data_IF_200931646387
#
_entry.id   IF_200931646387
#
_cell.length_a   1.000
_cell.length_b   1.000
_cell.length_c   1.000
_cell.angle_alpha   90.00
_cell.angle_beta   90.00
_cell.angle_gamma   90.00
#
_symmetry.space_group_name_H-M   'P 1'
#
loop_
_entity.id
_entity.type
_entity.pdbx_description
1 polymer ?
#
# COMPACT_ATOMS: atom_id res chain seq x y z
N UNK A 1 3.97 20.16 19.23
CA UNK A 1 3.91 20.44 17.91
C UNK A 1 4.46 21.65 17.17
N UNK A 2 4.73 22.82 17.57
CA UNK A 2 5.51 23.81 17.21
C UNK A 2 7.34 23.41 17.15
N UNK A 3 7.14 22.53 18.21
CA UNK A 3 9.19 22.23 17.75
C UNK A 3 9.17 21.21 16.49
N UNK A 4 8.10 20.63 16.72
CA UNK A 4 7.60 19.37 15.27
C UNK A 4 7.65 19.84 14.19
N UNK A 5 6.81 20.61 13.68
CA UNK A 5 6.56 21.31 12.05
C UNK A 5 6.55 22.76 12.01
N UNK A 6 7.12 23.09 12.72
CA UNK A 6 7.60 24.92 12.57
C UNK A 6 8.96 25.26 13.02
N UNK A 7 9.20 25.12 14.15
CA UNK A 7 10.93 25.13 14.63
C UNK A 7 11.81 23.85 14.17
N UNK A 8 12.01 23.05 13.68
CA UNK A 8 12.43 21.75 13.59
C UNK A 8 13.34 22.32 12.24
N UNK A 9 15.15 21.82 13.00
CA UNK A 9 16.38 22.08 12.08
C UNK A 9 16.50 21.52 10.92
N UNK A 10 16.37 21.52 9.63
CA UNK A 10 16.15 20.75 8.27
C UNK A 10 17.23 21.60 7.64
N UNK A 11 18.16 20.84 6.98
CA UNK A 11 19.39 20.96 6.27
C UNK A 11 18.56 21.32 4.93
N UNK A 12 19.50 22.70 4.38
CA UNK A 12 19.11 23.58 2.98
C UNK A 12 19.23 23.53 2.26
N UNK A 13 19.82 22.02 1.95
CA UNK A 13 19.80 21.45 0.52
C UNK A 13 18.79 20.09 0.15
N UNK A 14 17.66 20.20 0.80
CA UNK A 14 16.99 19.40 0.71
C UNK A 14 15.92 19.58 -0.25
N UNK A 15 15.97 18.80 -1.29
CA UNK A 15 15.34 18.69 -3.01
C UNK A 15 13.95 18.38 -2.55
N UNK A 16 13.33 18.49 -3.70
CA UNK A 16 11.71 17.76 -4.04
C UNK A 16 11.90 16.32 -3.90
N UNK A 17 12.91 15.63 -3.93
CA UNK A 17 12.81 14.17 -2.96
C UNK A 17 12.74 13.80 -1.87
N UNK A 18 12.80 14.58 -0.96
CA UNK A 18 12.47 14.60 0.04
C UNK A 18 10.87 15.32 0.82
N UNK A 19 10.13 15.60 -0.42
CA UNK A 19 8.53 15.39 -0.43
C UNK A 19 8.15 14.11 -0.64
N UNK A 20 8.40 12.93 -0.75
CA UNK A 20 8.20 11.43 -0.99
C UNK A 20 7.52 11.08 0.07
N UNK A 21 7.73 11.72 1.61
CA UNK A 21 7.28 11.36 2.73
C UNK A 21 6.07 12.13 2.79
N UNK A 22 5.84 13.41 2.97
CA UNK A 22 4.71 13.68 3.25
C UNK A 22 3.63 13.38 2.10
N UNK A 23 3.79 13.05 0.71
CA UNK A 23 2.95 12.67 -0.10
C UNK A 23 2.57 11.24 0.10
N UNK A 24 3.26 10.75 0.61
CA UNK A 24 2.89 9.11 0.94
C UNK A 24 1.57 9.69 2.17
N UNK A 25 1.90 10.26 3.39
CA UNK A 25 0.94 10.89 4.10
C UNK A 25 -0.29 11.10 3.43
N UNK A 26 -0.15 12.21 2.82
CA UNK A 26 -1.51 12.40 2.14
C UNK A 26 -2.27 11.25 1.59
N UNK A 27 -1.43 10.86 1.06
CA UNK A 27 -2.20 9.64 0.20
C UNK A 27 -2.64 8.10 1.10
N UNK A 28 -2.14 8.14 2.10
CA UNK A 28 -2.57 7.20 2.88
C UNK A 28 -3.83 7.93 3.80
N UNK A 29 -3.97 9.06 4.00
CA UNK A 29 -5.51 9.94 4.62
C UNK A 29 -6.40 9.70 3.91
N UNK A 30 -5.56 10.23 2.50
CA UNK A 30 -7.07 9.59 0.94
C UNK A 30 -7.83 8.03 1.03
N UNK A 31 -6.74 7.42 0.99
CA UNK A 31 -6.66 5.92 1.24
C UNK A 31 -7.76 5.39 2.06
N UNK A 32 -7.73 6.10 3.68
CA UNK A 32 -8.22 5.52 4.81
C UNK A 32 -9.46 6.65 4.64
N UNK A 33 -9.78 7.34 4.09
CA UNK A 33 -10.84 8.18 3.94
C UNK A 33 -12.13 7.10 3.33
N UNK A 34 -11.32 7.38 1.79
CA UNK A 34 -11.99 6.67 0.28
C UNK A 34 -12.91 4.88 0.93
N UNK A 35 -11.69 4.47 1.66
CA UNK A 35 -11.89 2.99 2.21
C UNK A 35 -13.18 3.20 2.77
N UNK A 36 -13.03 4.09 4.13
CA UNK A 36 -13.81 3.78 5.01
C UNK A 36 -15.15 4.31 4.72
N UNK A 37 -15.28 5.18 3.95
CA UNK A 37 -16.91 4.82 3.05
C UNK A 37 -17.31 4.31 1.97
N UNK A 38 -16.43 3.40 1.50
CA UNK A 38 -16.38 2.32 0.74
C UNK A 38 -17.67 1.41 1.69
N UNK A 39 -16.90 1.23 2.83
CA UNK A 39 -17.02 0.19 3.62
C UNK A 39 -18.60 -0.07 4.68
N UNK A 40 -19.06 1.33 3.74
CA UNK A 40 -20.74 1.54 4.42
C UNK A 40 -21.84 0.33 3.82
N UNK A 41 -20.74 0.08 2.36
CA UNK A 41 -21.71 -0.64 1.24
C UNK A 41 -21.16 -1.73 0.74
N UNK A 42 -20.08 -1.82 1.01
CA UNK A 42 -19.46 -3.26 1.07
C UNK A 42 -20.14 -4.65 1.81
N UNK A 43 -20.55 -5.58 1.41
CA UNK A 43 -20.53 -6.84 1.40
C UNK A 43 -19.47 -8.03 1.73
N UNK A 44 -19.02 -8.39 3.14
CA UNK A 44 -18.12 -9.63 3.49
C UNK A 44 -18.57 -10.92 3.02
N UNK A 45 -19.32 -10.93 2.21
CA UNK A 45 -20.26 -12.33 2.64
C UNK A 45 -19.63 -13.29 0.74
N UNK A 46 -19.36 -14.26 0.66
CA UNK A 46 -18.60 -14.78 -0.39
C UNK A 46 -19.34 -14.62 -1.70
N UNK A 47 -21.09 -14.76 -1.45
CA UNK A 47 -22.53 -14.54 -2.74
C UNK A 47 -22.30 -12.83 -2.97
N UNK A 48 -22.01 -12.05 -1.68
CA UNK A 48 -22.52 -10.85 -2.66
C UNK A 48 -21.27 -9.92 -2.63
N UNK A 49 -19.82 -9.61 -2.28
CA UNK A 49 -19.20 -8.98 -2.29
C UNK A 49 -18.69 -8.95 -3.60
N UNK A 50 -18.74 -9.09 -4.67
CA UNK A 50 -18.97 -8.84 -6.32
C UNK A 50 -19.81 -8.19 -6.31
N UNK A 51 -21.02 -8.54 -6.30
CA UNK A 51 -22.29 -7.54 -6.39
C UNK A 51 -22.42 -5.97 -5.16
N UNK A 52 -21.72 -6.38 -4.40
CA UNK A 52 -21.41 -5.42 -3.75
C UNK A 52 -20.90 -4.49 -4.15
N UNK A 53 -19.52 -4.92 -4.75
CA UNK A 53 -18.90 -3.75 -5.49
C UNK A 53 -19.61 -3.14 -6.73
N UNK A 54 -20.50 -4.15 -7.53
CA UNK A 54 -20.98 -3.15 -8.77
C UNK A 54 -22.07 -2.63 -8.14
N UNK A 55 -22.86 -2.61 -7.16
CA UNK A 55 -23.58 -1.86 -6.22
C UNK A 55 -23.25 -0.70 -5.69
N UNK A 56 -21.77 -0.63 -5.69
CA UNK A 56 -21.49 0.41 -5.47
C UNK A 56 -21.45 1.47 -6.34
N UNK A 57 -20.32 0.56 -7.96
CA UNK A 57 -20.26 1.67 -8.53
C UNK A 57 -21.46 2.16 -9.83
N UNK A 58 -22.87 1.65 -9.38
CA UNK A 58 -24.06 1.75 -10.17
C UNK A 58 -24.67 2.99 -9.48
N UNK A 59 -24.97 2.23 -8.18
CA UNK A 59 -26.41 2.45 -8.17
C UNK A 59 -25.82 3.75 -6.71
N UNK A 60 -24.73 3.46 -5.83
CA UNK A 60 -24.80 4.19 -4.76
C UNK A 60 -23.89 5.95 -5.20
N UNK A 61 -25.16 6.61 -4.76
CA UNK A 61 -24.70 8.07 -5.11
C UNK A 61 -22.54 8.53 -5.10
N UNK A 62 -21.98 8.85 -5.99
CA UNK A 62 -20.93 8.94 -6.16
C UNK A 62 -20.09 7.90 -5.65
N UNK A 63 -20.27 6.75 -5.43
CA UNK A 63 -20.22 5.39 -5.38
C UNK A 63 -18.90 5.01 -6.27
N UNK A 64 -19.01 5.12 -7.66
CA UNK A 64 -18.16 4.85 -8.79
C UNK A 64 -16.78 5.75 -8.31
N UNK A 65 -17.08 7.33 -7.66
CA UNK A 65 -15.71 8.02 -8.18
C UNK A 65 -15.07 6.92 -6.03
N UNK A 66 -15.75 7.21 -5.01
CA UNK A 66 -14.52 6.33 -4.01
C UNK A 66 -14.42 5.54 -4.78
N UNK A 67 -14.85 4.39 -5.18
CA UNK A 67 -14.28 3.13 -5.77
C UNK A 67 -12.86 3.40 -6.78
N UNK A 68 -12.82 4.46 -7.85
CA UNK A 68 -11.97 4.52 -9.06
C UNK A 68 -10.88 5.19 -8.05
N UNK A 69 -11.14 6.06 -7.23
CA UNK A 69 -10.21 6.90 -6.37
C UNK A 69 -9.48 5.70 -5.33
N UNK A 70 -9.94 5.43 -4.75
CA UNK A 70 -9.60 4.24 -3.89
C UNK A 70 -8.24 2.87 -4.58
N UNK A 71 -8.74 2.59 -5.67
CA UNK A 71 -8.08 1.55 -6.48
C UNK A 71 -7.11 2.18 -7.08
N UNK A 72 -7.00 3.20 -7.68
CA UNK A 72 -5.96 4.07 -8.54
C UNK A 72 -4.83 4.54 -7.35
N UNK A 73 -5.57 5.26 -6.01
CA UNK A 73 -4.44 5.20 -4.84
C UNK A 73 -4.09 4.43 -4.42
N UNK A 74 -3.94 3.19 -4.35
CA UNK A 74 -3.11 2.30 -4.16
C UNK A 74 -1.58 1.96 -4.88
N UNK A 75 -2.06 2.86 -6.42
CA UNK A 75 -1.09 2.47 -7.47
C UNK A 75 -0.27 3.71 -6.90
N UNK A 76 -0.39 4.92 -6.66
CA UNK A 76 0.04 5.79 -6.53
C UNK A 76 0.79 6.04 -5.44
N UNK A 77 -0.16 5.35 -4.06
CA UNK A 77 0.74 4.83 -2.91
C UNK A 77 1.78 3.94 -3.42
N UNK A 78 2.13 3.52 -4.05
CA UNK A 78 3.30 2.52 -4.17
C UNK A 78 4.24 2.76 -5.26
N UNK A 79 3.90 3.72 -6.44
CA UNK A 79 4.87 4.87 -6.86
C UNK A 79 5.43 5.57 -5.75
N UNK A 80 4.84 6.24 -4.60
CA UNK A 80 5.53 7.37 -3.95
C UNK A 80 6.32 6.74 -3.08
N UNK A 81 5.67 5.13 -2.54
CA UNK A 81 6.24 4.05 -1.37
C UNK A 81 7.87 3.74 -2.26
N UNK A 82 7.67 3.34 -3.09
CA UNK A 82 9.45 3.04 -4.08
C UNK A 82 10.30 4.15 -4.14
N UNK A 83 9.47 5.15 -4.81
CA UNK A 83 10.34 6.83 -4.79
C UNK A 83 11.07 7.02 -3.17
N UNK A 84 10.49 6.99 -2.31
CA UNK A 84 11.16 7.63 -0.96
C UNK A 84 12.00 6.01 -0.43
N UNK A 85 11.79 4.68 -0.44
CA UNK A 85 12.30 3.89 -0.58
C UNK A 85 13.79 4.05 -1.52
N UNK A 86 13.78 4.26 -2.62
CA UNK A 86 15.10 4.38 -3.30
C UNK A 86 15.93 5.63 -2.84
N UNK A 87 14.90 6.28 -2.77
CA UNK A 87 15.81 7.66 -2.30
C UNK A 87 16.09 7.59 -0.92
N UNK A 88 15.56 6.99 -0.25
CA UNK A 88 16.39 6.35 0.97
C UNK A 88 18.09 5.48 0.82
N UNK A 89 17.65 4.64 -0.48
CA UNK A 89 19.04 3.78 -0.98
C UNK A 89 20.16 4.72 -1.37
N UNK A 90 19.68 6.00 -2.09
CA UNK A 90 20.83 6.16 -2.70
C UNK A 90 21.03 7.50 -2.14
N UNK A 91 20.62 8.27 -1.09
CA UNK A 91 21.33 8.96 -0.02
C UNK A 91 21.47 8.25 1.17
N UNK A 92 21.74 6.89 1.34
CA UNK A 92 22.22 6.50 2.52
C UNK A 92 21.64 6.70 3.69
N UNK A 93 19.96 6.90 3.61
CA UNK A 93 19.44 7.27 5.03
C UNK A 93 19.08 5.56 5.55
N UNK A 94 19.58 4.57 5.29
CA UNK A 94 20.09 3.70 6.33
C UNK A 94 20.32 3.15 7.11
N UNK A 95 21.54 4.74 6.82
CA UNK A 95 22.45 4.83 8.40
C UNK A 95 21.25 5.40 9.72
N UNK A 96 20.53 6.18 9.19
CA UNK A 96 19.12 6.15 10.33
C UNK A 96 18.57 4.97 10.45
N UNK A 97 19.27 4.19 11.17
CA UNK A 97 18.70 2.76 11.27
C UNK A 97 17.04 2.57 11.84
N UNK A 98 16.58 3.17 13.20
CA UNK A 98 15.63 2.89 13.47
C UNK A 98 14.64 3.50 12.43
N UNK A 99 15.01 4.57 12.09
CA UNK A 99 13.81 5.00 11.12
C UNK A 99 13.88 4.47 9.94
N UNK A 100 14.59 3.75 9.29
CA UNK A 100 14.68 2.87 8.19
C UNK A 100 14.32 1.23 8.62
N UNK A 101 14.06 1.05 9.95
CA UNK A 101 13.76 -0.34 10.44
C UNK A 101 12.46 -0.29 10.48
N UNK A 102 12.18 0.74 11.24
CA UNK A 102 10.45 1.40 11.37
C UNK A 102 9.60 1.35 9.68
N UNK A 103 10.71 1.94 8.83
CA UNK A 103 10.27 2.26 7.19
C UNK A 103 10.07 1.07 6.77
N UNK A 104 10.98 -0.14 6.90
CA UNK A 104 10.61 -1.31 6.11
C UNK A 104 9.98 -2.36 6.61
N UNK A 105 9.35 -1.94 8.56
CA UNK A 105 8.00 -2.64 8.50
C UNK A 105 6.60 -1.91 8.58
N UNK A 106 6.55 -0.86 7.80
CA UNK A 106 5.73 0.16 7.08
C UNK A 106 4.96 -0.56 5.90
N UNK A 107 6.53 -0.62 5.14
CA UNK A 107 6.37 -1.43 3.47
C UNK A 107 6.05 -2.92 3.55
N UNK A 108 6.01 -3.63 4.01
CA UNK A 108 5.61 -4.70 4.95
C UNK A 108 4.38 -4.81 4.90
N UNK A 109 3.48 -4.21 6.27
CA UNK A 109 2.38 -3.92 6.16
C UNK A 109 1.59 -3.55 4.95
N UNK A 110 2.45 -2.32 4.16
CA UNK A 110 1.65 -1.60 3.10
C UNK A 110 1.12 -3.10 1.93
N UNK A 111 2.44 -3.60 1.79
CA UNK A 111 1.89 -5.30 0.95
C UNK A 111 0.96 -5.88 1.27
N UNK A 112 0.65 -5.93 2.53
CA UNK A 112 -0.21 -6.54 2.80
C UNK A 112 -1.57 -6.67 2.74
N UNK A 113 -1.46 -5.08 3.68
CA UNK A 113 -2.74 -4.34 3.18
C UNK A 113 -3.63 -3.93 1.85
N UNK A 114 -2.72 -4.00 1.10
CA UNK A 114 -2.87 -3.53 -0.79
C UNK A 114 -3.48 -5.18 -1.39
N UNK A 115 -2.91 -6.64 -1.01
CA UNK A 115 -2.76 -7.49 -1.40
C UNK A 115 -4.78 -8.08 -0.92
N UNK A 116 -4.69 -7.73 0.86
CA UNK A 116 -6.12 -7.80 1.03
C UNK A 116 -6.95 -7.57 0.50
N UNK A 117 -6.62 -5.65 0.12
CA UNK A 117 -8.10 -4.94 -0.39
C UNK A 117 -8.19 -5.40 -2.03
N UNK A 118 -7.17 -6.36 -2.61
CA UNK A 118 -7.56 -6.51 -3.43
C UNK A 118 -8.25 -7.75 -3.76
N UNK A 119 -8.10 -8.46 -2.80
CA UNK A 119 -8.99 -9.91 -2.47
C UNK A 119 -10.49 -9.53 -2.29
N UNK A 120 -10.79 -8.20 -1.45
CA UNK A 120 -12.24 -7.95 -1.18
C UNK A 120 -13.06 -8.03 -2.77
N UNK A 121 -12.88 -7.71 -3.81
CA UNK A 121 -13.17 -7.29 -4.94
C UNK A 121 -14.10 -8.69 -5.23
N UNK A 122 -13.31 -10.14 -4.47
CA UNK A 122 -13.93 -11.25 -4.70
C UNK A 122 -14.57 -11.62 -6.36
N UNK A 123 -13.50 -10.98 -7.44
CA UNK A 123 -13.16 -11.17 -8.90
C UNK A 123 -12.51 -12.40 -9.08
N UNK A 124 -12.57 -12.84 -10.47
CA UNK A 124 -11.65 -13.74 -11.38
C UNK A 124 -10.57 -13.67 -11.09
N UNK A 125 -9.72 -12.37 -11.09
CA UNK A 125 -8.31 -12.58 -10.84
C UNK A 125 -7.68 -12.89 -9.19
N UNK A 126 -8.46 -11.85 -8.74
CA UNK A 126 -8.12 -11.20 -7.24
C UNK A 126 -8.92 -12.99 -6.35
N UNK A 127 -9.67 -13.58 -6.52
CA UNK A 127 -9.93 -14.96 -5.90
C UNK A 127 -8.55 -15.99 -6.03
N UNK A 128 -8.17 -15.92 -7.40
CA UNK A 128 -7.03 -17.06 -7.60
C UNK A 128 -6.01 -16.57 -7.47
N UNK A 129 -5.63 -14.87 -7.05
CA UNK A 129 -4.65 -14.83 -6.72
C UNK A 129 -4.40 -14.86 -5.33
N UNK A 130 -5.74 -14.51 -4.43
CA UNK A 130 -5.36 -15.26 -3.05
C UNK A 130 -4.93 -16.63 -2.69
N UNK A 131 -5.81 -17.41 -3.86
CA UNK A 131 -5.34 -19.20 -3.38
C UNK A 131 -3.54 -18.93 -3.96
N UNK A 132 -3.66 -18.65 -4.71
CA UNK A 132 -1.59 -18.76 -5.04
C UNK A 132 -1.09 -18.10 -4.13
N UNK A 133 -1.28 -17.01 -3.50
CA UNK A 133 -0.39 -16.02 -2.62
C UNK A 133 -0.67 -16.90 -1.16
N UNK A 134 -2.02 -17.29 -0.90
CA UNK A 134 -1.79 -17.90 0.47
C UNK A 134 -1.61 -18.93 0.54
N UNK A 135 -1.12 -19.81 -0.19
CA UNK A 135 -0.41 -21.39 -0.82
C UNK A 135 0.39 -21.24 -0.12
N UNK A 136 1.54 -20.14 -0.29
CA UNK A 136 2.98 -19.85 -0.17
C UNK A 136 2.98 -19.93 1.33
N UNK A 137 2.33 -19.86 1.81
CA UNK A 137 2.73 -19.68 3.63
C UNK A 137 2.48 -20.94 3.79
N UNK A 138 2.62 -22.12 3.34
CA UNK A 138 2.66 -24.01 3.35
C UNK A 138 3.99 -24.12 3.40
N UNK A 139 5.01 -23.12 2.50
CA UNK A 139 6.42 -23.42 3.07
C UNK A 139 7.01 -23.23 4.56
N UNK A 140 6.34 -22.46 4.91
CA UNK A 140 6.83 -22.36 6.43
C UNK A 140 7.16 -24.07 7.02
N UNK A 141 8.48 -24.19 7.78
CA UNK A 141 8.35 -25.65 8.25
C UNK A 141 7.70 -25.79 9.43
N UNK A 142 7.46 -26.70 9.81
CA UNK A 142 6.56 -27.44 10.72
C UNK A 142 4.98 -27.29 10.78
N UNK A 143 4.85 -26.10 10.75
CA UNK A 143 3.11 -25.51 11.08
C UNK A 143 2.73 -24.80 9.53
N UNK A 144 3.00 -24.72 8.38
CA UNK A 144 3.00 -24.07 6.83
C UNK A 144 1.74 -24.32 6.70
N UNK A 145 1.21 -25.64 6.64
CA UNK A 145 0.02 -26.27 6.36
C UNK A 145 -0.91 -25.53 7.15
N UNK A 146 -0.66 -25.89 8.84
CA UNK A 146 -2.00 -25.57 9.76
C UNK A 146 -1.87 -23.84 9.48
N UNK A 147 -1.19 -23.21 8.84
CA UNK A 147 -1.39 -22.04 8.56
C UNK A 147 -2.06 -21.34 7.70
N UNK A 148 -2.24 -22.32 6.85
CA UNK A 148 -2.64 -22.34 5.57
C UNK A 148 -4.27 -22.12 5.48
N UNK A 149 -4.66 -23.37 6.30
CA UNK A 149 -6.36 -23.81 7.05
C UNK A 149 -6.55 -22.95 7.84
N UNK A 150 -5.81 -21.92 8.95
CA UNK A 150 -6.14 -21.24 9.93
C UNK A 150 -6.79 -19.59 8.83
N UNK A 151 -5.77 -19.07 7.80
CA UNK A 151 -6.08 -18.46 6.96
C UNK A 151 -7.16 -18.44 6.05
N UNK A 152 -7.48 -19.82 5.54
CA UNK A 152 -8.88 -20.25 4.75
C UNK A 152 -10.09 -20.00 5.81
N UNK A 153 -9.59 -20.25 6.80
CA UNK A 153 -10.81 -20.55 7.89
C UNK A 153 -11.56 -22.36 7.67
N UNK A 154 -10.63 -23.09 6.33
CA UNK A 154 -11.32 -24.66 6.09
C UNK A 154 -10.16 -25.20 5.26
N UNK A 155 -10.89 -25.83 4.44
CA UNK A 155 -9.68 -26.44 3.71
C UNK A 155 -9.61 -25.53 2.26
N UNK A 156 -10.61 -24.96 1.65
CA UNK A 156 -10.61 -24.13 0.30
C UNK A 156 -10.48 -22.54 0.90
N UNK A 157 -9.71 -21.51 -0.30
CA UNK A 157 -10.27 -19.73 0.17
C UNK A 157 -11.93 -19.92 0.04
N UNK A 158 -12.77 -19.33 1.02
CA UNK A 158 -14.26 -19.40 0.93
C UNK A 158 -14.01 -18.22 1.62
N UNK A 159 -15.75 -17.83 2.16
CA UNK A 159 -15.86 -16.66 2.75
C UNK A 159 -15.46 -16.09 3.93
N UNK A 160 -15.46 -17.64 4.91
CA UNK A 160 -13.97 -17.34 5.79
C UNK A 160 -13.23 -16.50 5.79
N UNK A 161 -11.99 -16.81 4.76
CA UNK A 161 -10.93 -15.98 4.24
C UNK A 161 -11.49 -14.77 4.24
N UNK A 162 -12.69 -14.49 3.18
CA UNK A 162 -13.07 -13.18 2.86
C UNK A 162 -13.26 -12.42 4.08
N UNK A 163 -14.03 -12.65 5.18
CA UNK A 163 -14.41 -12.38 6.81
C UNK A 163 -13.44 -11.90 7.42
N UNK A 164 -12.35 -12.68 7.14
CA UNK A 164 -10.94 -12.41 7.56
C UNK A 164 -10.15 -11.31 6.91
N UNK A 165 -10.29 -11.24 5.49
CA UNK A 165 -9.32 -10.35 4.69
C UNK A 165 -10.03 -8.78 5.33
N UNK A 166 -11.59 -8.78 5.14
CA UNK A 166 -12.02 -7.90 5.35
C UNK A 166 -11.91 -7.27 6.53
N UNK A 167 -12.14 -7.87 7.59
CA UNK A 167 -11.60 -7.58 8.88
C UNK A 167 -10.38 -6.75 9.31
N UNK A 168 -9.15 -7.50 8.77
CA UNK A 168 -7.88 -6.93 8.51
C UNK A 168 -7.68 -5.58 8.05
N UNK A 169 -7.88 -5.62 6.62
CA UNK A 169 -8.16 -4.82 5.59
C UNK A 169 -8.64 -3.63 6.07
N UNK A 170 -9.65 -3.48 6.89
CA UNK A 170 -10.32 -2.43 7.69
C UNK A 170 -9.68 -1.90 8.90
N UNK A 171 -8.77 -2.49 9.38
CA UNK A 171 -8.21 -2.17 11.10
C UNK A 171 -6.73 -2.09 10.61
N UNK A 172 -5.78 -2.57 9.40
CA UNK A 172 -4.11 -2.46 9.50
C UNK A 172 -4.03 -1.22 9.34
N UNK A 173 -4.48 -0.49 8.44
CA UNK A 173 -4.65 1.52 8.15
C UNK A 173 -4.12 1.76 9.25
N UNK A 174 -5.18 1.31 10.57
CA UNK A 174 -5.10 2.13 11.77
C UNK A 174 -3.81 1.88 12.15
N UNK A 175 -3.65 0.82 12.51
CA UNK A 175 -2.02 0.11 12.55
C UNK A 175 -1.30 1.11 11.80
N UNK A 176 -1.01 0.80 10.45
CA UNK A 176 -0.05 1.99 10.08
C UNK A 176 0.25 3.38 10.01
N UNK A 177 -1.11 3.98 10.82
CA UNK A 177 -0.95 4.96 10.86
C UNK A 177 -0.53 5.36 12.33
N UNK A 178 -0.11 4.37 13.01
CA UNK A 178 0.39 4.84 14.52
C UNK A 178 1.90 4.34 14.17
N UNK A 179 2.29 3.37 13.24
CA UNK A 179 3.50 3.12 12.84
C UNK A 179 4.36 4.36 12.10
N UNK A 180 3.72 5.15 11.05
CA UNK A 180 4.10 6.38 10.70
C UNK A 180 4.44 7.28 11.74
N UNK A 181 3.07 7.48 12.91
CA UNK A 181 3.96 8.81 13.55
C UNK A 181 5.07 8.13 14.40
N UNK A 182 5.30 6.61 14.72
CA UNK A 182 6.48 6.38 14.80
C UNK A 182 7.65 6.46 14.46
N UNK A 183 7.27 6.34 13.05
CA UNK A 183 8.34 6.49 12.05
C UNK A 183 8.45 8.44 12.04
N UNK A 184 7.82 9.06 12.01
CA UNK A 184 8.17 10.08 12.16
C UNK A 184 8.77 10.81 13.28
N UNK A 185 8.57 10.33 14.56
CA UNK A 185 8.87 10.21 15.76
C UNK A 185 10.59 10.12 16.01
N UNK A 186 11.21 9.01 15.49
CA UNK A 186 12.11 8.65 15.28
C UNK A 186 13.12 9.39 14.36
N UNK A 187 12.50 10.54 13.08
CA UNK A 187 12.72 10.81 11.96
C UNK A 187 13.28 12.36 13.16
N UNK A 188 12.26 12.36 13.73
CA UNK A 188 12.55 14.16 14.40
C UNK A 188 13.95 13.85 15.27
N UNK A 189 14.09 12.70 15.61
CA UNK A 189 14.51 12.59 16.99
C UNK A 189 16.29 12.44 16.09
N UNK A 190 17.14 12.31 14.66
CA UNK A 190 17.67 12.06 14.14
C UNK A 190 17.95 13.31 12.93
N UNK A 191 16.44 13.39 12.68
CA UNK A 191 16.83 14.80 11.56
C UNK A 191 17.12 13.42 10.12
N UNK A 192 16.51 14.52 9.22
CA UNK A 192 16.58 14.26 7.64
C UNK A 192 18.16 13.31 7.16
N UNK A 193 18.45 13.06 6.55
CA UNK A 193 19.43 12.99 5.40
C UNK A 193 19.38 14.22 4.26
N UNK A 194 20.63 14.60 3.78
CA UNK A 194 20.44 15.30 2.83
C UNK A 194 21.49 14.77 1.74
N UNK A 195 21.32 15.76 0.14
CA UNK A 195 22.26 15.18 -0.67
C UNK A 195 23.71 15.42 -0.35
N UNK A 196 24.01 16.50 0.37
CA UNK A 196 25.21 16.83 1.00
C UNK A 196 25.82 15.41 1.99
N UNK A 197 25.44 14.41 2.32
CA UNK A 197 25.61 13.34 3.29
C UNK A 197 25.71 13.81 4.36
N UNK A 198 26.97 13.40 4.96
CA UNK A 198 27.01 14.41 6.30
C UNK A 198 27.72 15.70 6.75
N UNK A 199 27.23 16.31 5.68
CA UNK A 199 27.72 17.95 5.61
C UNK A 199 26.68 18.52 5.76
N UNK A 200 25.31 18.06 5.45
CA UNK A 200 23.73 18.20 5.67
C UNK A 200 23.82 19.20 7.12
N UNK A 201 24.37 18.72 8.07
CA UNK A 201 24.02 18.96 9.07
C UNK A 201 25.03 21.06 9.39
N UNK A 202 25.38 21.55 8.48
CA UNK A 202 26.50 22.30 8.85
C UNK A 202 25.35 23.84 8.05
N UNK A 203 24.24 23.79 7.46
CA UNK A 203 23.48 25.05 7.36
C UNK A 203 22.48 24.57 7.19
N UNK A 204 21.45 24.81 8.28
CA UNK A 204 20.59 24.36 9.06
C UNK A 204 19.11 25.64 8.88
N UNK A 205 18.25 25.39 8.73
CA UNK A 205 17.10 26.39 8.43
C UNK A 205 15.57 26.27 8.94
N UNK A 206 14.95 26.23 9.42
CA UNK A 206 14.14 26.30 9.94
C UNK A 206 12.82 25.53 9.11
N UNK A 207 11.84 24.30 9.22
CA UNK A 207 11.01 23.64 8.33
C UNK A 207 9.93 24.44 7.58
N UNK A 208 9.52 25.12 8.80
CA UNK A 208 8.37 26.48 8.31
C UNK A 208 9.41 27.82 8.59
N UNK A 209 8.97 28.64 6.84
CA UNK A 209 8.10 28.23 6.16
C UNK A 209 8.39 27.43 5.10
N UNK A 210 10.02 27.10 4.46
CA UNK A 210 10.64 26.73 3.25
C UNK A 210 9.99 25.62 3.65
N UNK A 211 10.11 24.52 4.16
CA UNK A 211 9.45 22.96 3.22
C UNK A 211 8.08 22.50 3.34
N UNK A 212 7.40 23.93 4.49
CA UNK A 212 6.05 23.77 3.80
C UNK A 212 5.50 24.17 2.58
N UNK A 213 6.47 25.15 2.22
CA UNK A 213 6.41 25.64 0.85
C UNK A 213 6.86 24.49 -0.33
N UNK A 214 8.15 23.78 -0.10
CA UNK A 214 8.00 22.73 -0.81
C UNK A 214 7.01 21.76 -0.99
N UNK A 215 6.24 21.47 0.22
CA UNK A 215 5.54 20.13 0.72
C UNK A 215 3.93 20.75 -0.08
N UNK A 216 3.72 21.75 -0.87
CA UNK A 216 2.92 22.40 -1.62
C UNK A 216 2.57 21.62 -3.09
N UNK A 217 3.80 21.62 -3.10
CA UNK A 217 4.22 20.67 -5.32
C UNK A 217 3.32 19.77 -4.78
N UNK A 218 3.06 18.95 -4.15
CA UNK A 218 2.14 17.95 -4.14
C UNK A 218 1.04 17.72 -4.38
N UNK A 219 0.38 19.01 -4.43
CA UNK A 219 -0.83 19.47 -4.71
C UNK A 219 -0.64 19.41 -6.33
N UNK A 220 0.33 19.32 -7.47
CA UNK A 220 0.28 19.37 -8.46
C UNK A 220 0.56 17.87 -8.94
N UNK A 221 0.77 16.82 -8.17
CA UNK A 221 0.67 15.44 -8.22
C UNK A 221 -0.64 15.17 -7.93
N UNK A 222 -1.05 15.87 -7.46
CA UNK A 222 -2.63 15.35 -7.01
C UNK A 222 -3.79 15.70 -8.18
N UNK A 223 -3.08 17.18 -8.57
CA UNK A 223 -4.03 17.51 -10.00
C UNK A 223 -3.93 16.47 -11.32
N UNK A 224 -2.58 16.12 -11.34
CA UNK A 224 -2.16 14.69 -12.50
C UNK A 224 -2.75 13.50 -12.24
N UNK A 225 -3.03 13.46 -10.98
CA UNK A 225 -3.24 12.27 -10.49
C UNK A 225 -5.27 12.37 -10.47
N UNK A 226 -6.22 12.98 -10.22
CA UNK A 226 -7.22 13.32 -10.41
C UNK A 226 -7.26 13.45 -12.16
N UNK A 227 -6.90 14.06 -12.97
CA UNK A 227 -6.62 13.84 -14.77
C UNK A 227 -6.80 12.68 -14.58
N UNK A 228 -5.20 11.91 -15.00
CA UNK A 228 -4.96 10.43 -15.02
C UNK A 228 -6.36 9.80 -14.30
N UNK A 229 -6.95 9.65 -13.21
CA UNK A 229 -8.40 8.96 -13.12
C UNK A 229 -9.35 9.01 -13.52
N UNK A 230 -9.55 10.63 -13.90
CA UNK A 230 -10.81 10.73 -14.91
C UNK A 230 -10.67 10.59 -16.27
N UNK A 231 -9.46 10.49 -16.46
CA UNK A 231 -9.42 10.13 -18.17
C UNK A 231 -9.20 8.76 -18.57
N UNK A 232 -8.88 7.35 -17.30
CA UNK A 232 -8.46 6.20 -17.73
C UNK A 232 -8.39 5.53 -16.21
N UNK A 233 -9.65 5.44 -15.67
CA UNK A 233 -9.79 4.72 -14.42
C UNK A 233 -9.88 3.63 -14.20
N UNK A 234 -9.61 2.66 -15.55
CA UNK A 234 -9.16 1.45 -15.37
C UNK A 234 -8.21 0.48 -16.04
N UNK A 235 -7.20 1.44 -16.65
CA UNK A 235 -5.88 1.05 -17.08
C UNK A 235 -5.19 0.61 -16.73
N UNK A 236 -4.72 0.80 -15.41
CA UNK A 236 -3.89 0.03 -14.61
C UNK A 236 -4.60 -1.20 -13.57
N UNK A 237 -6.04 -1.85 -13.91
CA UNK A 237 -6.83 -2.85 -13.74
C UNK A 237 -6.56 -4.31 -14.70
N UNK A 238 -6.56 -5.11 -13.84
CA UNK A 238 -6.92 -6.83 -14.81
C UNK A 238 -8.03 -6.51 -15.34
N UNK A 239 -8.23 -6.72 -16.80
CA UNK A 239 -9.70 -7.12 -17.08
C UNK A 239 -10.70 -8.16 -16.50
N UNK A 240 -9.83 -9.16 -15.85
CA UNK A 240 -10.54 -10.41 -15.23
C UNK A 240 -11.47 -9.90 -13.73
N UNK A 241 -10.84 -8.91 -13.45
CA UNK A 241 -11.78 -8.13 -12.32
C UNK A 241 -13.04 -7.53 -12.50
N UNK A 242 -13.87 -7.66 -13.67
CA UNK A 242 -14.98 -7.43 -14.02
C UNK A 242 -15.64 -8.46 -14.59
N UNK A 243 -15.14 -9.87 -14.02
CA UNK A 243 -15.81 -11.10 -14.35
C UNK A 243 -16.32 -11.93 -12.84
N UNK A 244 -17.18 -12.03 -12.71
CA UNK A 244 -17.59 -12.82 -11.16
C UNK A 244 -16.36 -13.97 -11.16
N UNK A 245 -16.11 -14.47 -9.94
CA UNK A 245 -15.14 -15.44 -9.57
C UNK A 245 -15.66 -16.90 -9.97
N UNK A 246 -15.05 -17.56 -10.93
CA UNK A 246 -15.32 -18.80 -11.30
C UNK A 246 -14.09 -19.93 -10.24
N UNK A 247 -14.81 -20.52 -9.50
CA UNK A 247 -14.37 -21.66 -8.56
C UNK A 247 -13.57 -23.07 -9.02
N UNK A 248 -13.93 -23.04 -10.22
CA UNK A 248 -13.61 -24.64 -11.00
C UNK A 248 -12.70 -23.95 -11.93
N UNK A 249 -12.41 -22.97 -12.20
CA UNK A 249 -11.95 -22.70 -13.41
C UNK A 249 -10.65 -21.20 -13.05
N UNK A 250 -9.96 -21.43 -13.07
CA UNK A 250 -8.67 -20.21 -13.26
C UNK A 250 -8.29 -19.55 -14.19
N UNK A 251 -8.18 -18.34 -14.20
CA UNK A 251 -7.68 -17.65 -15.55
C UNK A 251 -6.12 -18.28 -16.34
N UNK A 252 -6.44 -18.17 -17.20
CA UNK A 252 -5.04 -18.76 -18.26
C UNK A 252 -3.87 -18.16 -17.71
N UNK A 253 -3.84 -16.95 -17.15
CA UNK A 253 -2.50 -16.21 -16.05
C UNK A 253 -2.92 -15.82 -15.12
N UNK A 254 -2.67 -16.01 -14.04
CA UNK A 254 -2.63 -15.41 -12.99
C UNK A 254 -1.73 -14.50 -12.79
N UNK A 255 -1.52 -13.15 -12.84
CA UNK A 255 -0.14 -12.36 -12.48
C UNK A 255 -1.01 -11.41 -11.55
N UNK A 256 0.21 -10.79 -10.63
CA UNK A 256 -0.08 -10.19 -9.17
C UNK A 256 0.08 -8.69 -9.65
N UNK A 257 -0.56 -7.57 -9.73
CA UNK A 257 -0.41 -6.30 -9.77
C UNK A 257 0.71 -5.79 -9.98
N UNK A 258 1.21 -4.57 -10.81
CA UNK A 258 2.29 -4.03 -11.30
C UNK A 258 3.31 -3.77 -9.84
N UNK A 259 3.11 -3.14 -8.80
CA UNK A 259 3.76 -3.42 -7.84
C UNK A 259 4.06 -4.25 -6.87
N UNK A 260 3.64 -5.62 -7.24
CA UNK A 260 3.89 -7.13 -6.92
C UNK A 260 4.96 -7.47 -7.87
N UNK A 261 4.94 -7.00 -8.95
CA UNK A 261 5.85 -7.93 -10.25
C UNK A 261 7.28 -8.30 -9.47
N UNK A 262 8.08 -7.07 -9.24
CA UNK A 262 9.06 -7.52 -8.36
C UNK A 262 9.31 -9.02 -7.78
N UNK A 263 8.13 -9.15 -6.54
CA UNK A 263 8.54 -9.80 -5.65
C UNK A 263 8.44 -11.42 -6.52
N UNK A 264 6.93 -10.88 -6.78
CA UNK A 264 6.69 -12.49 -8.12
C UNK A 264 8.25 -12.84 -8.77
N UNK A 265 9.05 -11.94 -9.61
CA UNK A 265 9.70 -12.08 -10.24
C UNK A 265 11.34 -12.72 -9.33
N UNK A 266 11.45 -12.81 -8.18
CA UNK A 266 12.36 -13.30 -7.12
C UNK A 266 11.70 -14.25 -6.66
N UNK A 267 10.58 -14.71 -6.50
CA UNK A 267 9.45 -16.13 -6.05
C UNK A 267 9.75 -16.99 -6.91
N UNK A 268 10.19 -16.81 -8.75
CA UNK A 268 9.97 -17.67 -9.81
C UNK A 268 11.31 -18.04 -10.13
N UNK A 269 12.52 -16.68 -10.05
CA UNK A 269 13.51 -17.27 -9.84
C UNK A 269 14.37 -18.21 -9.30
N UNK A 270 13.95 -18.67 -7.72
CA UNK A 270 14.42 -19.85 -6.99
C UNK A 270 13.68 -20.93 -7.52
N UNK A 271 14.07 -22.18 -8.19
CA UNK A 271 13.46 -23.51 -7.69
C UNK A 271 12.93 -23.75 -6.78
N UNK A 272 13.80 -23.66 -5.66
CA UNK A 272 12.86 -24.11 -3.88
C UNK A 272 12.02 -22.93 -3.98
N UNK A 273 10.63 -23.46 -3.65
CA UNK A 273 9.58 -22.40 -2.90
C UNK A 273 9.75 -21.62 -1.55
N UNK A 274 10.39 -22.66 -0.65
CA UNK A 274 11.26 -21.94 0.32
C UNK A 274 12.11 -20.66 0.39
N UNK A 275 13.20 -20.63 -0.66
CA UNK A 275 13.80 -19.68 -0.91
C UNK A 275 13.74 -19.01 -1.65
N UNK A 276 12.22 -18.94 -2.52
CA UNK A 276 11.78 -17.87 -2.85
C UNK A 276 10.85 -16.95 -2.39
N UNK A 277 10.67 -17.51 -1.05
CA UNK A 277 9.59 -16.72 -0.40
C UNK A 277 9.93 -16.04 0.76
N UNK A 278 11.36 -16.18 1.15
CA UNK A 278 12.42 -15.94 2.13
C UNK A 278 13.58 -14.84 1.71
#
# INVERSE_FOLDING_TARGET
LNSMVVVLPSSKSLDLNWNYGSMLGMILFFQIFTGFLLSFFYSNDSLLAFDSVQYIMYDVNYGWLYRIFHFNGASLFFVFLYLHFFKGLFNSSYRLSLVWLSGVFIIFFVILEAFMGYVLVWAQMSFWACVVITSLLSVVPFFGGDLVLWVWGGFTVSGATLKLFFAVHFLLPWFIFVLVVFHLIMLHVTGSTSVLSGFGDYDKIGFFPYYWLKDSYNLVVWLFFFVFVFSCPFVLGDPEMFLLANYLMSPVHIVPEWYFLFAYAILRAFPNKFLGVV
#
